data_IF_683182785536
#
_entry.id   IF_683182785536
#
_cell.length_a   1.000
_cell.length_b   1.000
_cell.length_c   1.000
_cell.angle_alpha   90.00
_cell.angle_beta   90.00
_cell.angle_gamma   90.00
#
_symmetry.space_group_name_H-M   'P 1'
#
loop_
_entity.id
_entity.type
_entity.pdbx_description
1 polymer ?
#
# COMPACT_ATOMS: atom_id res chain seq x y z
N UNK A 1 -11.91 -12.64 13.90
CA UNK A 1 -10.08 -11.96 14.34
C UNK A 1 -8.90 -12.96 13.38
N UNK A 2 -8.21 -12.54 12.83
CA UNK A 2 -7.12 -12.98 11.69
C UNK A 2 -5.32 -12.67 12.19
N UNK A 3 -4.74 -13.57 12.25
CA UNK A 3 -3.75 -13.36 12.38
C UNK A 3 -2.50 -12.64 11.10
N UNK A 4 -2.84 -11.21 11.42
CA UNK A 4 -2.52 -10.32 10.37
C UNK A 4 -1.06 -10.85 9.61
N UNK A 5 -0.19 -10.79 10.56
CA UNK A 5 1.33 -11.52 9.86
C UNK A 5 1.26 -12.73 9.48
N UNK A 6 0.29 -13.42 9.17
CA UNK A 6 0.22 -14.75 8.18
C UNK A 6 -0.58 -14.41 6.99
N UNK A 7 -1.19 -12.71 6.96
CA UNK A 7 -1.81 -12.59 5.70
C UNK A 7 -0.95 -11.94 4.61
N UNK A 8 -0.64 -13.04 3.27
CA UNK A 8 0.23 -12.49 1.77
C UNK A 8 0.08 -11.04 1.69
N UNK A 9 -1.20 -10.56 1.98
CA UNK A 9 -1.54 -9.26 1.73
C UNK A 9 -0.54 -8.26 2.21
N UNK A 10 -0.64 -8.77 3.86
CA UNK A 10 -0.03 -7.70 4.54
C UNK A 10 1.57 -7.85 4.57
N UNK A 11 2.08 -8.92 4.14
CA UNK A 11 3.71 -9.47 3.94
C UNK A 11 4.43 -8.81 2.53
N UNK A 12 3.01 -8.78 1.71
CA UNK A 12 3.04 -8.01 0.46
C UNK A 12 2.92 -6.37 0.75
N UNK A 13 2.32 -5.67 1.05
CA UNK A 13 2.40 -4.19 1.86
C UNK A 13 3.19 -4.24 2.53
N UNK A 14 4.04 -4.80 3.11
CA UNK A 14 5.31 -4.55 4.36
C UNK A 14 6.79 -4.15 3.18
N UNK A 15 6.40 -5.14 2.22
CA UNK A 15 7.68 -5.19 1.32
C UNK A 15 7.52 -4.07 0.30
N UNK A 16 6.13 -4.02 0.12
CA UNK A 16 5.97 -2.29 -0.74
C UNK A 16 6.51 -1.13 0.11
N UNK A 17 6.36 -0.84 1.67
CA UNK A 17 6.15 0.21 2.43
C UNK A 17 8.21 -0.17 2.14
N UNK A 18 8.85 -1.05 2.25
CA UNK A 18 10.91 -1.12 2.69
C UNK A 18 10.84 -0.68 1.26
N UNK A 19 10.49 -0.45 0.03
CA UNK A 19 10.68 -0.32 -1.33
C UNK A 19 10.46 1.05 -1.11
N UNK A 20 9.20 1.57 -1.12
CA UNK A 20 8.94 3.12 -1.04
C UNK A 20 10.04 3.94 -0.27
N UNK A 21 10.55 3.42 1.09
CA UNK A 21 11.39 4.08 1.46
C UNK A 21 12.97 4.22 1.36
N UNK A 22 13.30 3.18 0.65
CA UNK A 22 14.59 2.80 -0.26
C UNK A 22 14.41 3.56 -0.94
N UNK A 23 13.20 3.99 -2.17
CA UNK A 23 13.27 4.77 -3.52
C UNK A 23 13.51 6.24 -3.41
N UNK A 24 12.43 6.53 -2.10
CA UNK A 24 12.19 8.02 -1.37
C UNK A 24 13.85 8.69 -0.59
N UNK A 25 14.34 7.76 -0.06
CA UNK A 25 15.79 8.34 -0.26
C UNK A 25 16.55 8.86 -1.16
N UNK A 26 16.17 8.75 -2.35
CA UNK A 26 17.04 9.33 -3.73
C UNK A 26 16.63 10.64 -4.03
N UNK A 27 15.30 10.95 -3.41
CA UNK A 27 14.83 11.79 -3.81
C UNK A 27 15.57 13.19 -3.31
N UNK A 28 15.08 14.44 -3.70
CA UNK A 28 15.81 15.98 -3.57
C UNK A 28 15.60 16.32 -2.16
N UNK A 29 16.24 16.76 -1.75
CA UNK A 29 16.09 17.36 0.23
C UNK A 29 15.02 18.32 -0.12
N UNK A 30 14.79 18.88 -0.87
CA UNK A 30 13.99 19.83 -0.94
C UNK A 30 12.26 19.25 -0.94
N UNK A 31 12.15 17.77 -0.93
CA UNK A 31 10.72 17.44 -0.76
C UNK A 31 10.59 16.46 0.15
N UNK A 32 11.71 16.78 1.32
CA UNK A 32 11.49 16.34 2.87
C UNK A 32 10.70 16.23 3.51
N UNK A 33 9.72 17.75 3.18
CA UNK A 33 8.95 17.10 4.07
C UNK A 33 7.40 17.70 3.00
N UNK A 34 7.65 17.21 1.84
CA UNK A 34 6.26 17.32 0.62
C UNK A 34 6.35 15.92 0.07
N UNK A 35 6.24 15.50 -0.78
CA UNK A 35 6.30 14.29 -1.99
C UNK A 35 7.09 12.89 -0.99
N UNK A 36 8.54 13.12 -0.32
CA UNK A 36 8.81 12.08 0.02
C UNK A 36 8.22 11.29 1.49
N UNK A 37 7.84 12.46 2.33
CA UNK A 37 6.86 12.51 3.21
C UNK A 37 5.70 12.14 3.22
N UNK A 38 4.85 12.13 2.29
CA UNK A 38 3.65 12.16 1.58
C UNK A 38 3.59 10.58 1.48
N UNK A 39 5.02 10.27 0.38
CA UNK A 39 5.13 8.64 -0.36
C UNK A 39 4.84 7.35 0.80
N UNK A 40 5.82 8.16 1.64
CA UNK A 40 6.07 7.01 2.82
C UNK A 40 5.39 7.44 4.04
N UNK A 41 4.10 8.01 3.94
CA UNK A 41 3.00 7.65 5.34
C UNK A 41 1.98 7.36 4.26
N UNK A 42 2.05 7.01 3.26
CA UNK A 42 0.80 6.60 2.29
C UNK A 42 1.23 4.83 2.54
N UNK A 43 2.75 5.07 2.57
CA UNK A 43 3.15 3.34 2.05
C UNK A 43 2.99 2.24 3.47
N UNK A 44 2.84 3.29 4.60
CA UNK A 44 2.71 2.59 5.98
C UNK A 44 1.28 2.50 5.97
N UNK A 45 0.74 3.29 5.60
CA UNK A 45 -1.10 3.19 6.12
C UNK A 45 -1.29 2.07 5.67
N UNK A 46 -0.66 1.25 4.62
CA UNK A 46 -1.40 0.20 3.45
C UNK A 46 -1.12 -0.86 4.52
N UNK A 47 0.19 -1.83 4.95
CA UNK A 47 -0.42 -2.59 5.68
C UNK A 47 -0.78 -2.03 7.39
N UNK A 48 -0.85 -1.07 8.27
CA UNK A 48 -0.81 -0.65 8.91
C UNK A 48 -2.82 -0.68 8.80
N UNK A 49 -3.54 -0.68 7.67
CA UNK A 49 -4.90 -0.54 8.08
C UNK A 49 -5.01 -2.16 7.74
N UNK A 50 -4.67 -3.10 7.07
CA UNK A 50 -4.47 -4.18 7.04
C UNK A 50 -4.40 -4.97 8.26
N UNK A 51 -3.63 -4.45 8.95
CA UNK A 51 -3.52 -5.08 10.22
C UNK A 51 -4.06 -4.84 11.19
N UNK A 52 -5.05 -3.63 11.19
CA UNK A 52 -6.28 -2.95 12.17
C UNK A 52 -7.36 -3.93 11.96
N UNK A 53 -7.82 -3.98 10.53
CA UNK A 53 -8.98 -4.28 10.00
C UNK A 53 -8.70 -5.89 10.38
N UNK A 54 -7.76 -6.83 10.03
CA UNK A 54 -7.67 -7.83 10.42
C UNK A 54 -7.79 -8.19 12.06
N UNK A 55 -7.49 -7.60 13.23
CA UNK A 55 -7.92 -7.84 14.67
C UNK A 55 -9.27 -7.30 15.16
N UNK A 56 -10.10 -6.94 13.85
CA UNK A 56 -11.48 -6.56 14.35
C UNK A 56 -12.40 -7.69 14.23
N UNK A 57 -13.45 -7.47 15.27
CA UNK A 57 -14.69 -8.86 15.06
C UNK A 57 -15.33 -9.07 13.92
N UNK A 58 -14.96 -8.63 13.07
CA UNK A 58 -16.19 -9.09 11.71
C UNK A 58 -16.01 -8.49 10.40
N UNK A 59 -15.98 -8.87 9.50
CA UNK A 59 -15.38 -9.52 8.33
C UNK A 59 -15.68 -8.04 7.42
N UNK A 60 -17.38 -7.25 7.99
CA UNK A 60 -17.81 -6.18 7.54
C UNK A 60 -16.74 -4.90 7.52
N UNK A 61 -16.32 -4.92 9.09
CA UNK A 61 -15.11 -3.86 9.21
C UNK A 61 -13.98 -3.87 8.87
N UNK A 62 -13.41 -5.46 9.08
CA UNK A 62 -11.98 -5.57 8.05
C UNK A 62 -12.18 -5.29 6.55
N UNK A 63 -13.25 -5.75 5.59
CA UNK A 63 -13.31 -4.91 4.64
C UNK A 63 -13.29 -3.47 4.66
N UNK A 64 -13.98 -2.76 5.44
CA UNK A 64 -13.78 -1.48 5.44
C UNK A 64 -12.17 -0.96 5.53
N UNK A 65 -11.50 -1.62 6.13
CA UNK A 65 -10.16 -1.02 6.72
C UNK A 65 -9.37 -1.92 5.17
N UNK A 66 -9.66 -2.85 4.63
CA UNK A 66 -9.38 -3.10 3.45
C UNK A 66 -9.08 -1.80 2.38
N UNK A 67 -10.61 -1.16 2.01
CA UNK A 67 -11.34 -0.58 1.34
C UNK A 67 -9.92 0.91 1.74
N UNK A 68 -9.57 1.24 2.80
CA UNK A 68 -8.79 2.52 3.05
C UNK A 68 -7.46 2.46 2.96
N UNK A 69 -6.88 0.71 3.08
CA UNK A 69 -5.33 0.55 2.33
C UNK A 69 -5.48 0.38 0.67
N UNK A 70 -6.79 0.18 0.27
CA UNK A 70 -6.55 0.23 -1.17
C UNK A 70 -6.14 1.46 -2.02
N UNK A 71 -7.26 2.78 -0.89
CA UNK A 71 -6.98 4.04 -1.05
C UNK A 71 -5.56 4.69 -1.18
N UNK A 72 -5.06 3.43 -0.24
CA UNK A 72 -3.43 4.16 0.22
C UNK A 72 -3.02 3.63 -1.29
N UNK A 73 -2.83 2.54 -1.68
CA UNK A 73 -2.35 2.35 -2.99
C UNK A 73 -2.39 3.24 -4.19
N UNK A 74 -3.75 3.78 -4.41
CA UNK A 74 -4.15 4.48 -5.06
C UNK A 74 -3.32 5.70 -5.52
N UNK A 75 -3.09 6.29 -4.03
CA UNK A 75 -2.46 7.69 -3.47
C UNK A 75 -1.26 7.03 -3.73
N UNK A 76 -0.11 6.01 -3.36
CA UNK A 76 1.14 5.75 -4.27
C UNK A 76 1.37 5.87 -5.43
N UNK A 77 -0.05 5.70 -5.98
CA UNK A 77 0.39 5.20 -7.14
C UNK A 77 0.49 6.99 -8.43
N UNK A 78 -0.27 7.32 -7.77
CA UNK A 78 -0.48 9.06 -7.90
C UNK A 78 0.86 9.46 -7.89
N UNK A 79 1.30 9.89 -6.43
CA UNK A 79 2.91 9.96 -6.24
C UNK A 79 3.54 9.58 -7.01
N UNK A 80 3.59 8.07 -7.31
CA UNK A 80 4.65 7.62 -8.25
C UNK A 80 4.90 8.14 -9.18
N UNK A 81 3.60 8.33 -10.13
CA UNK A 81 3.50 8.66 -11.00
C UNK A 81 4.21 10.34 -11.46
N UNK A 82 3.61 11.36 -10.51
CA UNK A 82 4.26 12.16 -10.04
C UNK A 82 6.04 12.02 -9.76
N UNK A 83 6.35 11.87 -9.33
CA UNK A 83 7.88 11.44 -8.89
C UNK A 83 8.55 10.93 -10.18
N UNK A 84 8.12 10.19 -10.88
CA UNK A 84 8.20 10.15 -12.40
C UNK A 84 8.78 10.71 -13.45
N UNK A 85 7.63 11.84 -13.18
CA UNK A 85 7.44 13.06 -14.21
C UNK A 85 8.73 14.11 -13.99
N UNK A 86 9.00 14.19 -12.38
CA UNK A 86 9.99 14.55 -12.05
C UNK A 86 10.87 14.24 -12.08
N UNK A 87 11.47 13.38 -12.62
CA UNK A 87 12.52 12.61 -13.05
C UNK A 87 13.40 12.20 -11.25
N UNK A 88 12.40 12.03 -10.38
CA UNK A 88 12.85 11.96 -8.86
C UNK A 88 13.29 10.43 -9.03
N UNK A 89 12.47 9.28 -9.68
CA UNK A 89 12.89 7.86 -9.88
C UNK A 89 13.24 7.78 -11.24
N UNK A 90 13.78 6.53 -11.07
CA UNK A 90 14.68 5.70 -12.20
C UNK A 90 13.46 4.61 -12.78
N UNK A 91 13.32 4.75 -14.28
CA UNK A 91 12.03 3.94 -14.86
C UNK A 91 12.44 2.50 -13.96
N UNK A 92 13.71 1.88 -14.61
CA UNK A 92 13.12 0.28 -13.90
C UNK A 92 12.52 0.54 -12.47
N UNK A 93 13.17 1.36 -11.64
CA UNK A 93 12.30 1.21 -9.83
C UNK A 93 10.91 1.96 -9.95
N UNK A 94 10.33 2.42 -10.80
CA UNK A 94 9.29 2.94 -11.12
C UNK A 94 7.93 1.57 -11.42
N UNK A 95 8.87 1.33 -12.78
CA UNK A 95 8.45 -0.04 -13.34
C UNK A 95 7.90 -1.05 -12.21
N UNK A 96 8.73 -1.42 -11.20
CA UNK A 96 8.97 -2.70 -10.40
C UNK A 96 8.11 -2.31 -9.16
N UNK A 97 7.99 -1.04 -8.76
CA UNK A 97 6.86 -0.51 -8.16
C UNK A 97 5.51 -0.44 -8.32
N UNK A 98 5.09 0.10 -9.19
CA UNK A 98 3.90 -0.17 -10.25
C UNK A 98 3.46 -1.53 -10.22
N UNK A 99 4.22 -2.41 -10.37
CA UNK A 99 3.77 -3.94 -10.53
C UNK A 99 3.81 -4.94 -9.67
N UNK A 100 4.76 -4.00 -8.61
CA UNK A 100 4.02 -4.82 -7.14
C UNK A 100 3.03 -4.09 -6.85
N UNK A 101 2.47 -2.61 -6.45
CA UNK A 101 1.63 -1.98 -6.37
C UNK A 101 0.07 -2.94 -7.03
N UNK A 102 0.34 -3.03 -8.01
CA UNK A 102 -1.13 -3.90 -8.78
C UNK A 102 -1.14 -5.04 -8.58
N UNK A 103 -0.15 -5.94 -8.43
CA UNK A 103 -0.39 -7.33 -7.25
C UNK A 103 -1.07 -7.03 -6.33
N UNK A 104 -0.58 -6.21 -5.22
CA UNK A 104 -1.47 -6.12 -3.80
C UNK A 104 -2.80 -5.71 -3.85
N UNK A 105 -2.79 -4.93 -4.79
CA UNK A 105 -4.52 -4.35 -4.87
C UNK A 105 -5.21 -5.52 -5.88
N UNK A 106 -4.66 -6.31 -6.48
CA UNK A 106 -5.71 -7.92 -6.54
C UNK A 106 -5.61 -8.33 -6.02
N UNK A 107 -4.81 -8.82 -4.84
CA UNK A 107 -4.77 -9.47 -3.72
C UNK A 107 -5.65 -8.82 -2.55
N UNK A 108 -5.28 -7.52 -2.75
CA UNK A 108 -6.56 -6.86 -1.69
C UNK A 108 -8.41 -7.33 -2.04
N UNK A 109 -7.92 -7.37 -3.32
CA UNK A 109 -9.63 -7.05 -4.01
C UNK A 109 -10.24 -8.55 -3.96
N UNK A 110 -9.03 -9.13 -4.48
CA UNK A 110 -10.00 -11.16 -3.95
C UNK A 110 -10.60 -11.25 -2.61
N UNK A 111 -9.54 -10.53 -1.87
CA UNK A 111 -9.69 -10.87 -0.08
C UNK A 111 -11.43 -10.03 0.28
N UNK A 112 -11.26 -9.10 -0.51
CA UNK A 112 -12.40 -8.23 -0.04
C UNK A 112 -13.43 -8.76 -0.60
N UNK A 113 -13.87 -9.26 -1.66
CA UNK A 113 -14.28 -10.57 -2.60
C UNK A 113 -14.62 -11.79 -1.54
N UNK A 114 -13.72 -12.06 -1.36
CA UNK A 114 -14.02 -13.34 -0.51
C UNK A 114 -14.47 -12.78 1.21
N UNK A 115 -13.87 -12.22 1.71
CA UNK A 115 -15.11 -11.73 2.30
C UNK A 115 -16.35 -11.05 2.77
N UNK A 116 -16.93 -10.64 1.94
CA UNK A 116 -17.74 -10.27 1.31
C UNK A 116 -19.00 -11.24 0.85
N UNK A 117 -18.67 -12.48 0.76
CA UNK A 117 -19.32 -13.73 0.23
C UNK A 117 -19.84 -14.24 2.29
N UNK A 118 -19.00 -14.24 3.11
CA UNK A 118 -19.09 -13.94 4.58
C UNK A 118 -19.85 -13.19 5.22
N UNK A 119 -20.21 -12.47 4.76
CA UNK A 119 -21.03 -11.22 5.38
C UNK A 119 -22.92 -11.90 5.39
N UNK A 120 -22.89 -12.31 4.38
CA UNK A 120 -24.69 -13.00 4.77
C UNK A 120 -25.10 -12.84 5.84
#
# INVERSE_FOLDING_TARGET
MHNFRELKVWQEAMEITKLVYKITKSFPTSENYGLTSQMNRAAVSIPSNIAEGAGRNGNKEFTQFLNIAMGSCFEIETQLILAFEFTYIKKDDYELLILQLHKLEKMINSLIFTLRKQIA
#
